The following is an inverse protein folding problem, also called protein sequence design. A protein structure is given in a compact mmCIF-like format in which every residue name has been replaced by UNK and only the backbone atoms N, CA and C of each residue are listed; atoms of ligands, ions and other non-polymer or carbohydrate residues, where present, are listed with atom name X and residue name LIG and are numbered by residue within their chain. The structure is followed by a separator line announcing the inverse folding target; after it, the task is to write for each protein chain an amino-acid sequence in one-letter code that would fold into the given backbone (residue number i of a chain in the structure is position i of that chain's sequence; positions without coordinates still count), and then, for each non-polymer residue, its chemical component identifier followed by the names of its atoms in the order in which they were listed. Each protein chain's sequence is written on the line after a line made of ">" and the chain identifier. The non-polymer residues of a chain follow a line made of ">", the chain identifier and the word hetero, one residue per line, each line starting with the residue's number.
data_IF_700926351421
#
_entry.id   IF_700926351421
#
_cell.length_a   1.000
_cell.length_b   1.000
_cell.length_c   1.000
_cell.angle_alpha   90.00
_cell.angle_beta   90.00
_cell.angle_gamma   90.00
#
_symmetry.space_group_name_H-M   'P 1'
#
loop_
_entity.id
_entity.type
_entity.pdbx_description
1 polymer ?
#
# COMPACT_ATOMS: atom_id res chain seq x y z
N UNK A 1 52.51 18.15 -30.88
CA UNK A 1 52.33 18.78 -29.36
C UNK A 1 51.31 19.09 -28.81
N UNK A 2 50.82 18.18 -28.08
CA UNK A 2 49.60 18.51 -27.37
C UNK A 2 49.70 19.42 -25.85
N UNK A 3 49.51 20.58 -25.35
CA UNK A 3 49.51 20.94 -23.97
C UNK A 3 48.39 21.62 -23.65
N UNK A 4 47.80 20.82 -22.22
CA UNK A 4 46.73 21.22 -21.78
C UNK A 4 47.38 21.82 -20.70
N UNK A 5 46.41 22.95 -20.18
CA UNK A 5 46.27 23.97 -19.30
C UNK A 5 45.45 23.81 -18.62
N UNK A 6 45.26 23.60 -17.50
CA UNK A 6 44.11 23.61 -16.65
C UNK A 6 43.74 24.89 -15.27
N UNK A 7 42.89 25.80 -15.84
CA UNK A 7 42.83 26.64 -14.32
C UNK A 7 41.49 26.71 -13.66
N UNK A 8 41.49 26.71 -12.73
CA UNK A 8 40.34 26.67 -11.72
C UNK A 8 40.22 27.94 -11.36
N UNK A 9 38.56 28.55 -11.53
CA UNK A 9 38.16 29.61 -10.86
C UNK A 9 37.53 29.27 -9.61
N UNK A 10 37.52 29.98 -8.89
CA UNK A 10 36.26 29.99 -7.34
C UNK A 10 34.70 29.72 -7.90
N UNK A 11 34.30 28.64 -7.36
CA UNK A 11 32.77 28.56 -8.21
C UNK A 11 32.72 26.76 -8.70
N UNK A 12 33.61 25.85 -9.10
CA UNK A 12 33.77 24.75 -8.98
C UNK A 12 33.62 24.32 -10.50
N UNK A 13 33.67 24.89 -11.47
CA UNK A 13 33.79 25.12 -12.86
C UNK A 13 34.92 24.87 -13.44
N UNK A 14 35.61 23.83 -13.96
CA UNK A 14 36.56 23.89 -14.65
C UNK A 14 36.61 23.99 -15.98
N UNK A 15 36.96 25.22 -16.75
CA UNK A 15 37.23 24.81 -18.67
C UNK A 15 38.28 24.35 -18.35
N UNK A 16 38.07 23.40 -19.77
CA UNK A 16 39.12 22.85 -20.16
C UNK A 16 39.41 23.64 -21.37
N UNK A 17 40.82 24.67 -21.89
CA UNK A 17 41.15 25.15 -23.31
C UNK A 17 42.03 23.92 -23.65
N UNK A 18 41.67 23.78 -24.67
CA UNK A 18 42.55 22.78 -25.72
C UNK A 18 43.21 23.70 -26.87
N UNK A 19 44.23 24.09 -26.91
CA UNK A 19 45.13 24.93 -27.97
C UNK A 19 45.73 23.96 -28.97
N UNK A 20 44.88 24.15 -29.92
CA UNK A 20 45.50 23.04 -30.99
C UNK A 20 46.02 23.76 -32.70
N UNK A 21 47.39 24.02 -32.45
CA UNK A 21 47.96 24.54 -33.15
C UNK A 21 48.00 23.45 -34.74
N UNK A 22 47.45 24.73 -35.31
CA UNK A 22 46.92 23.60 -36.63
C UNK A 22 47.99 24.20 -38.33
N UNK A 23 48.37 23.12 -37.96
CA UNK A 23 49.58 23.39 -39.77
C UNK A 23 48.62 24.10 -41.11
N UNK A 24 49.35 24.74 -41.49
CA UNK A 24 48.86 25.41 -42.63
C UNK A 24 48.71 24.33 -43.97
N UNK A 25 48.23 23.36 -44.14
CA UNK A 25 47.58 23.03 -45.50
C UNK A 25 46.13 22.99 -45.95
N UNK A 26 45.99 23.75 -46.85
CA UNK A 26 44.49 23.97 -47.21
C UNK A 26 44.02 23.42 -48.52
N UNK A 27 42.70 22.37 -47.24
CA UNK A 27 41.94 22.25 -47.86
C UNK A 27 41.09 21.84 -47.28
N UNK A 28 41.19 20.22 -46.54
CA UNK A 28 41.00 19.20 -46.22
C UNK A 28 40.96 19.57 -44.84
N UNK A 29 41.76 20.18 -43.95
CA UNK A 29 41.41 20.98 -42.51
C UNK A 29 40.10 21.70 -42.78
N UNK A 30 39.06 22.03 -43.73
CA UNK A 30 38.16 22.82 -43.31
C UNK A 30 36.98 22.02 -43.66
N UNK A 31 37.20 21.00 -43.83
CA UNK A 31 35.91 19.54 -43.88
C UNK A 31 35.97 19.64 -42.32
N UNK A 32 36.97 18.59 -42.10
CA UNK A 32 37.15 18.34 -40.12
C UNK A 32 36.80 19.24 -39.71
N UNK A 33 37.03 20.27 -39.54
CA UNK A 33 36.79 21.60 -38.69
C UNK A 33 35.26 21.67 -38.46
N UNK A 34 34.74 21.51 -39.71
CA UNK A 34 33.10 22.11 -40.05
C UNK A 34 32.41 20.39 -39.94
N UNK A 35 32.98 19.38 -39.71
CA UNK A 35 32.11 18.42 -39.28
C UNK A 35 32.25 18.32 -37.49
N UNK A 36 33.35 18.68 -37.04
CA UNK A 36 33.24 18.86 -35.99
C UNK A 36 32.61 19.98 -35.22
N UNK A 37 32.35 21.00 -35.52
CA UNK A 37 31.42 22.40 -35.02
C UNK A 37 30.21 21.72 -35.58
N UNK A 38 29.49 20.94 -36.34
CA UNK A 38 28.10 20.67 -36.32
C UNK A 38 28.31 19.33 -35.46
N UNK A 39 29.15 18.21 -34.97
CA UNK A 39 29.08 17.67 -34.25
C UNK A 39 28.97 17.68 -32.42
N UNK A 40 29.29 18.56 -32.35
CA UNK A 40 29.39 19.48 -31.34
C UNK A 40 27.71 20.38 -31.18
N UNK A 41 28.27 21.10 -31.82
CA UNK A 41 26.92 21.42 -32.10
C UNK A 41 25.35 20.97 -32.38
N UNK A 42 25.45 20.13 -32.42
CA UNK A 42 24.11 18.35 -32.75
C UNK A 42 24.19 17.93 -31.05
N UNK A 43 25.41 17.48 -30.57
CA UNK A 43 26.02 17.07 -29.43
C UNK A 43 24.96 17.67 -27.85
N UNK A 44 25.69 19.17 -27.95
CA UNK A 44 25.15 20.65 -27.26
C UNK A 44 23.66 20.66 -27.68
N UNK A 45 22.92 20.57 -28.77
CA UNK A 45 21.48 20.85 -29.00
C UNK A 45 20.70 19.19 -27.89
N UNK A 46 21.32 18.58 -27.89
CA UNK A 46 20.88 17.04 -27.00
C UNK A 46 21.34 16.97 -26.05
N UNK A 47 21.83 17.85 -25.38
CA UNK A 47 22.04 17.78 -23.69
C UNK A 47 20.92 18.85 -23.49
N UNK A 48 20.67 19.76 -24.14
CA UNK A 48 19.85 20.73 -23.66
C UNK A 48 18.05 20.18 -24.09
N UNK A 49 17.96 18.69 -24.52
CA UNK A 49 16.73 18.55 -24.41
C UNK A 49 16.43 16.85 -23.54
N UNK A 50 17.59 16.89 -22.57
CA UNK A 50 18.03 15.90 -22.00
C UNK A 50 18.12 16.27 -20.36
N UNK A 51 17.94 17.19 -19.88
CA UNK A 51 17.53 17.83 -18.04
C UNK A 51 17.20 16.17 -18.10
N UNK A 52 17.79 15.52 -16.55
CA UNK A 52 17.51 14.49 -16.15
C UNK A 52 16.31 14.94 -15.35
N UNK A 53 15.04 13.86 -15.84
CA UNK A 53 13.66 14.40 -15.28
C UNK A 53 14.64 14.34 -13.55
N UNK A 54 14.10 15.02 -12.47
CA UNK A 54 14.38 15.31 -10.66
C UNK A 54 13.71 14.49 -10.60
N UNK A 55 12.40 13.90 -10.85
CA UNK A 55 11.55 12.07 -10.39
C UNK A 55 11.87 11.53 -11.23
N UNK A 56 12.15 10.21 -10.41
CA UNK A 56 12.21 9.11 -11.18
C UNK A 56 11.27 7.96 -10.35
N UNK A 57 10.76 6.98 -10.91
CA UNK A 57 9.65 6.18 -10.37
C UNK A 57 9.77 5.76 -8.93
N UNK A 58 10.90 5.76 -8.22
CA UNK A 58 11.29 5.70 -6.77
C UNK A 58 11.40 6.83 -6.25
N UNK A 59 10.70 8.08 -6.65
CA UNK A 59 10.80 9.18 -6.06
C UNK A 59 9.33 9.00 -5.16
N UNK A 60 9.59 9.65 -4.07
CA UNK A 60 8.16 9.43 -2.66
C UNK A 60 7.47 10.67 -3.67
N UNK A 61 5.61 10.07 -3.57
CA UNK A 61 4.83 11.53 -3.75
C UNK A 61 4.67 12.46 -2.97
N UNK A 62 4.97 12.26 -1.67
CA UNK A 62 4.83 13.21 -0.83
C UNK A 62 5.90 14.48 -1.35
N UNK A 63 7.41 13.95 -1.82
CA UNK A 63 8.54 15.08 -1.87
C UNK A 63 8.22 15.57 -3.19
N UNK A 64 7.69 15.01 -3.73
CA UNK A 64 7.08 15.98 -5.52
C UNK A 64 6.11 16.94 -5.25
N UNK A 65 5.09 16.60 -4.35
CA UNK A 65 3.97 17.18 -3.78
C UNK A 65 4.62 18.72 -3.02
N UNK A 66 5.15 18.70 -2.04
CA UNK A 66 5.84 19.41 -0.82
C UNK A 66 6.72 20.20 -2.50
N UNK A 67 7.69 19.63 -3.41
CA UNK A 67 8.17 20.29 -4.51
C UNK A 67 7.52 21.15 -5.13
N UNK A 68 6.21 20.89 -5.52
CA UNK A 68 5.07 21.52 -6.20
C UNK A 68 5.23 22.25 -5.09
N UNK A 69 4.93 22.60 -4.32
CA UNK A 69 4.47 23.91 -2.93
C UNK A 69 2.78 22.94 -2.27
N UNK A 70 2.38 22.02 -2.27
CA UNK A 70 2.23 21.50 -1.30
C UNK A 70 2.22 21.68 0.03
N UNK A 71 1.33 21.17 0.79
CA UNK A 71 1.48 21.39 2.46
C UNK A 71 1.85 19.85 2.93
N UNK A 72 3.10 19.89 3.74
CA UNK A 72 3.61 18.37 4.38
C UNK A 72 2.38 18.41 5.20
N UNK A 73 1.85 17.23 5.35
CA UNK A 73 0.57 16.47 5.95
C UNK A 73 1.37 16.30 7.81
N UNK A 74 0.79 16.34 8.58
CA UNK A 74 1.14 16.31 9.75
C UNK A 74 2.19 15.13 10.38
N UNK A 75 1.65 13.95 9.41
CA UNK A 75 2.51 13.18 9.88
C UNK A 75 3.45 12.80 8.93
N UNK A 76 3.88 13.76 8.05
CA UNK A 76 5.09 13.75 7.40
C UNK A 76 6.28 13.06 8.02
N UNK A 77 7.17 12.33 7.65
CA UNK A 77 8.72 11.96 8.28
C UNK A 77 9.31 12.30 7.00
N UNK A 78 10.31 13.32 6.92
CA UNK A 78 11.07 13.72 5.86
C UNK A 78 12.78 12.90 5.97
N UNK A 79 13.30 12.99 7.12
CA UNK A 79 14.53 12.06 7.46
C UNK A 79 13.79 10.83 7.95
N UNK A 80 14.18 9.82 8.05
CA UNK A 80 14.19 8.56 8.63
C UNK A 80 14.95 8.20 9.45
N UNK A 81 15.11 8.26 11.02
CA UNK A 81 16.09 7.99 11.66
C UNK A 81 15.52 6.12 12.06
N UNK A 82 16.66 5.86 11.28
CA UNK A 82 16.39 4.23 11.46
C UNK A 82 16.02 3.57 12.69
N UNK A 83 16.74 3.72 13.68
CA UNK A 83 15.99 3.00 15.13
C UNK A 83 14.72 2.81 15.50
N UNK A 84 14.39 4.19 15.36
CA UNK A 84 12.53 4.41 15.13
C UNK A 84 11.64 4.17 14.07
N UNK A 85 12.26 3.67 12.81
CA UNK A 85 12.18 2.82 12.08
C UNK A 85 11.55 1.54 11.93
N UNK A 86 13.10 0.47 13.14
CA UNK A 86 12.79 -0.99 12.88
C UNK A 86 12.45 -0.91 14.50
N UNK A 87 12.00 -0.47 15.02
CA UNK A 87 11.04 -0.23 16.43
C UNK A 87 9.20 -0.17 16.07
N UNK A 88 9.52 0.77 14.92
CA UNK A 88 8.15 0.88 14.25
C UNK A 88 7.33 -0.09 13.33
N UNK A 89 8.53 -0.91 12.76
CA UNK A 89 8.26 -1.71 11.45
C UNK A 89 7.83 -3.07 13.07
N UNK A 90 8.19 -3.60 14.09
CA UNK A 90 8.07 -3.67 15.33
C UNK A 90 7.05 -4.26 15.85
N UNK A 91 6.71 -2.75 16.23
CA UNK A 91 5.43 -2.48 16.43
C UNK A 91 4.31 -2.82 15.71
N UNK A 92 4.51 -2.69 14.37
CA UNK A 92 3.02 -3.11 13.72
C UNK A 92 3.25 -4.39 13.11
N UNK A 93 4.34 -5.14 13.21
CA UNK A 93 4.69 -6.99 12.44
C UNK A 93 4.54 -7.59 13.55
N UNK A 94 5.07 -7.66 14.88
CA UNK A 94 5.35 -8.48 15.87
C UNK A 94 4.53 -8.12 16.65
N UNK A 95 3.61 -6.80 17.01
CA UNK A 95 2.96 -6.32 17.56
C UNK A 95 3.53 -5.86 18.75
N UNK A 96 4.80 -5.00 18.92
CA UNK A 96 5.88 -5.05 19.83
C UNK A 96 7.27 -5.05 19.83
N UNK A 97 8.41 -4.61 20.01
CA UNK A 97 9.67 -4.23 19.52
C UNK A 97 10.49 -5.62 20.54
N UNK A 98 11.08 -6.19 18.83
CA UNK A 98 11.45 -7.49 19.16
C UNK A 98 12.73 -7.46 19.63
N UNK A 99 13.37 -8.10 20.49
CA UNK A 99 14.48 -8.37 21.38
C UNK A 99 14.84 -9.72 21.56
N UNK A 100 15.54 -9.96 21.39
CA UNK A 100 16.60 -11.56 21.18
C UNK A 100 15.49 -12.77 21.28
N UNK A 101 14.88 -12.61 20.31
CA UNK A 101 13.59 -13.85 19.87
C UNK A 101 12.89 -13.37 20.25
N UNK A 102 12.31 -12.80 21.11
CA UNK A 102 11.27 -12.46 21.82
C UNK A 102 10.49 -10.81 21.75
N UNK A 103 9.32 -10.92 22.11
CA UNK A 103 8.38 -9.71 21.72
C UNK A 103 8.77 -8.94 23.53
N UNK A 104 8.98 -7.93 23.96
CA UNK A 104 9.92 -7.41 24.76
C UNK A 104 8.47 -7.03 25.80
N UNK A 105 7.50 -6.05 24.86
CA UNK A 105 5.88 -6.13 25.36
C UNK A 105 5.18 -5.82 24.28
N UNK A 106 3.80 -6.30 24.82
CA UNK A 106 2.76 -6.09 23.75
C UNK A 106 2.40 -4.68 23.67
N UNK A 107 1.63 -4.52 22.09
CA UNK A 107 0.77 -3.24 22.18
C UNK A 107 -0.45 -4.10 22.13
N UNK A 108 -0.90 -5.05 21.96
CA UNK A 108 -2.05 -6.21 22.36
C UNK A 108 -1.98 -7.53 22.15
N UNK A 109 -2.51 -7.60 23.36
CA UNK A 109 -2.32 -9.52 23.31
C UNK A 109 -3.51 -10.49 22.36
N UNK A 110 -4.53 -10.21 21.56
CA UNK A 110 -5.29 -10.51 20.77
C UNK A 110 -4.64 -10.12 19.34
N UNK A 111 -4.41 -9.15 18.80
CA UNK A 111 -3.86 -8.96 17.14
C UNK A 111 -2.91 -8.24 17.30
N UNK A 112 -2.08 -8.14 15.98
CA UNK A 112 -0.83 -7.36 15.58
C UNK A 112 -1.47 -6.71 14.23
N UNK A 113 -1.23 -5.56 14.00
CA UNK A 113 -1.96 -4.92 12.29
C UNK A 113 -1.62 -5.65 11.37
N UNK A 114 -0.47 -6.62 11.01
CA UNK A 114 -0.70 -7.44 9.99
C UNK A 114 -1.57 -8.47 10.16
N UNK A 115 -2.55 -8.57 10.85
CA UNK A 115 -3.29 -9.74 10.82
C UNK A 115 -4.85 -9.31 10.03
N UNK A 116 -4.79 -8.15 9.87
CA UNK A 116 -5.86 -7.34 9.58
C UNK A 116 -5.61 -6.52 7.91
N UNK A 117 -3.99 -6.02 7.94
CA UNK A 117 -3.63 -5.49 6.94
C UNK A 117 -1.93 -5.77 5.99
N UNK A 118 -2.04 -5.65 5.04
CA UNK A 118 -0.85 -5.91 4.14
C UNK A 118 -0.33 -4.73 4.67
N UNK A 119 1.38 -5.06 4.32
CA UNK A 119 2.12 -3.85 4.26
C UNK A 119 2.81 -3.35 2.71
N UNK A 120 2.25 -4.33 1.44
CA UNK A 120 2.71 -4.49 0.70
C UNK A 120 1.38 -3.35 -0.38
N UNK A 121 1.88 -3.05 -1.48
CA UNK A 121 0.31 -2.65 -2.30
C UNK A 121 -0.67 -3.83 -2.68
N UNK A 122 -1.82 -3.37 -2.96
CA UNK A 122 -3.05 -4.26 -3.20
C UNK A 122 -3.61 -4.68 -4.40
N UNK A 123 -3.09 -3.65 -5.19
CA UNK A 123 -3.44 -3.50 -6.77
C UNK A 123 -1.69 -2.86 -7.77
N UNK A 124 -2.08 -2.75 -9.01
CA UNK A 124 -0.89 -2.60 -9.47
C UNK A 124 -0.83 -0.66 -9.23
N UNK A 125 -2.13 -0.33 -9.71
CA UNK A 125 -1.50 1.22 -9.16
C UNK A 125 -2.68 1.85 -8.28
N UNK A 126 -1.99 2.68 -7.52
CA UNK A 126 -2.53 3.08 -6.08
C UNK A 126 -4.24 3.95 -6.00
N UNK A 127 -4.91 3.94 -7.67
CA UNK A 127 -6.22 4.30 -7.23
C UNK A 127 -7.28 2.99 -7.50
N UNK A 128 -6.73 1.97 -7.43
CA UNK A 128 -7.65 1.16 -7.54
C UNK A 128 -8.05 0.22 -6.49
N UNK A 129 -9.11 0.20 -6.09
CA UNK A 129 -10.15 -0.55 -5.32
C UNK A 129 -10.78 -1.35 -5.85
N UNK A 130 -11.27 -2.14 -6.78
CA UNK A 130 -11.81 -3.31 -7.57
C UNK A 130 -11.27 -4.41 -6.80
N UNK A 131 -12.56 -5.08 -6.04
CA UNK A 131 -12.27 -6.47 -5.26
C UNK A 131 -11.73 -7.78 -6.51
N UNK A 132 -12.19 -7.74 -7.78
CA UNK A 132 -11.78 -8.90 -8.52
C UNK A 132 -10.29 -8.75 -9.05
N UNK A 133 -9.94 -7.40 -9.25
CA UNK A 133 -8.57 -6.89 -9.67
C UNK A 133 -7.64 -7.44 -8.61
N UNK A 134 -8.12 -6.82 -7.17
CA UNK A 134 -7.18 -7.13 -5.57
C UNK A 134 -6.95 -8.42 -5.63
N UNK A 135 -8.24 -9.26 -5.76
CA UNK A 135 -7.82 -10.82 -6.19
C UNK A 135 -7.03 -11.80 -6.42
N UNK A 136 -6.81 -10.99 -8.03
CA UNK A 136 -5.71 -10.95 -9.22
C UNK A 136 -4.38 -10.95 -8.61
N UNK A 137 -4.73 -9.82 -8.26
CA UNK A 137 -3.09 -9.03 -7.69
C UNK A 137 -2.43 -9.87 -6.42
N UNK A 138 -3.33 -10.34 -5.70
CA UNK A 138 -3.38 -11.10 -4.42
C UNK A 138 -2.66 -12.10 -5.03
N UNK A 139 -3.04 -12.72 -5.45
CA UNK A 139 -2.96 -14.26 -6.38
C UNK A 139 -1.56 -13.99 -7.05
N UNK A 140 -1.05 -13.15 -7.88
CA UNK A 140 -0.03 -12.97 -8.36
C UNK A 140 1.51 -12.55 -7.77
N UNK A 141 0.93 -11.76 -6.62
CA UNK A 141 2.15 -11.25 -5.47
C UNK A 141 2.52 -12.13 -4.36
N UNK A 142 1.25 -13.67 -4.45
CA UNK A 142 1.21 -14.23 -3.27
C UNK A 142 1.14 -13.51 -2.23
N UNK A 143 -0.14 -12.69 -1.78
CA UNK A 143 -0.37 -11.60 -0.43
C UNK A 143 -1.52 -12.15 0.30
N UNK A 144 -1.43 -12.17 1.56
CA UNK A 144 -2.49 -12.38 2.22
C UNK A 144 -4.32 -11.83 1.80
N UNK A 145 -5.23 -12.28 1.88
CA UNK A 145 -6.54 -11.68 1.55
C UNK A 145 -6.95 -11.17 2.62
N UNK A 146 -6.53 -9.65 3.18
CA UNK A 146 -7.29 -9.24 4.52
C UNK A 146 -8.14 -8.35 4.44
N UNK A 147 -8.83 -7.79 5.39
CA UNK A 147 -10.27 -7.25 5.32
C UNK A 147 -10.17 -5.76 5.66
N UNK A 148 -8.48 -5.62 5.95
CA UNK A 148 -8.10 -3.91 5.94
C UNK A 148 -7.05 -3.46 5.18
N UNK A 149 -7.77 -1.94 4.50
CA UNK A 149 -6.46 -1.17 3.58
C UNK A 149 -5.22 -1.67 3.83
N UNK A 150 -4.24 -1.79 3.02
CA UNK A 150 -2.95 -2.21 3.33
C UNK A 150 -2.65 -0.92 3.69
N UNK A 151 -1.23 -0.96 4.58
CA UNK A 151 -0.73 0.04 5.10
C UNK A 151 0.13 0.56 3.84
N UNK A 152 0.46 0.17 3.20
CA UNK A 152 1.38 1.02 2.00
C UNK A 152 0.18 2.08 1.40
N UNK A 153 1.47 3.11 1.04
CA UNK A 153 0.69 4.37 0.91
C UNK A 153 -0.41 5.28 2.23
N UNK A 154 -0.19 4.39 2.99
CA UNK A 154 -1.05 5.37 4.02
C UNK A 154 -0.99 6.62 4.62
N UNK A 155 0.21 7.13 4.30
CA UNK A 155 1.03 8.77 4.76
C UNK A 155 0.23 9.12 4.00
N UNK A 156 0.55 8.84 2.26
CA UNK A 156 -0.68 9.76 1.20
C UNK A 156 -2.23 9.93 1.29
N UNK A 157 -2.71 9.29 1.99
CA UNK A 157 -4.18 9.53 2.63
C UNK A 157 -4.21 10.45 3.53
N UNK A 158 -5.68 11.27 2.59
CA UNK A 158 -5.81 12.27 3.62
C UNK A 158 -7.20 11.95 4.82
N UNK A 159 -7.76 10.47 4.54
CA UNK A 159 -8.71 10.46 5.52
C UNK A 159 -9.13 8.49 5.89
N UNK A 160 -9.09 8.30 7.01
CA UNK A 160 -8.86 7.19 7.48
C UNK A 160 -10.55 6.62 7.86
N UNK A 161 -10.60 5.46 8.48
CA UNK A 161 -12.02 5.23 8.93
C UNK A 161 -13.50 5.44 8.39
N UNK A 162 -13.17 5.64 6.51
CA UNK A 162 -14.22 6.25 5.89
C UNK A 162 -15.31 5.20 5.68
N UNK A 163 -16.48 5.72 5.20
CA UNK A 163 -17.75 5.03 5.04
C UNK A 163 -18.78 4.34 5.96
N UNK A 164 -19.03 3.10 6.38
CA UNK A 164 -19.67 2.95 7.39
C UNK A 164 -18.93 2.18 8.64
N UNK A 165 -17.51 2.99 8.87
CA UNK A 165 -16.85 2.61 10.15
C UNK A 165 -17.14 3.22 11.13
N UNK A 166 -18.27 4.36 10.65
CA UNK A 166 -18.91 5.43 11.89
C UNK A 166 -19.99 4.64 12.43
N UNK A 167 -20.79 3.79 11.19
CA UNK A 167 -22.02 3.16 11.55
C UNK A 167 -21.05 1.80 12.99
N UNK A 168 -20.13 1.05 12.92
CA UNK A 168 -19.36 0.54 13.66
C UNK A 168 -19.24 0.94 14.84
N UNK A 169 -17.96 2.03 14.84
CA UNK A 169 -17.34 2.36 15.76
C UNK A 169 -18.02 3.76 16.35
N UNK A 170 -19.27 4.31 16.18
CA UNK A 170 -19.79 5.34 16.80
C UNK A 170 -18.72 6.73 15.97
N UNK A 171 -19.66 8.05 15.89
CA UNK A 171 -19.32 9.24 15.43
C UNK A 171 -17.88 9.55 16.41
N UNK A 172 -18.25 8.95 17.51
CA UNK A 172 -17.28 9.79 18.58
C UNK A 172 -15.75 9.62 18.42
N UNK A 173 -15.64 8.31 18.35
CA UNK A 173 -14.56 7.99 17.80
C UNK A 173 -13.95 7.76 16.44
N UNK A 174 -14.85 7.77 15.45
CA UNK A 174 -14.26 7.91 14.22
C UNK A 174 -13.46 9.58 13.55
N UNK A 175 -14.94 10.33 14.53
CA UNK A 175 -14.38 11.63 13.44
C UNK A 175 -12.91 12.12 14.24
N UNK A 176 -12.64 12.03 15.02
CA UNK A 176 -11.13 12.12 15.54
C UNK A 176 -10.07 11.84 15.05
N UNK A 177 -10.39 10.40 14.32
CA UNK A 177 -9.08 9.75 13.63
C UNK A 177 -9.72 10.00 12.42
N UNK A 178 -10.66 10.58 11.42
CA UNK A 178 -11.12 10.56 9.94
C UNK A 178 -10.19 11.19 8.99
N UNK A 179 -9.70 12.17 9.94
CA UNK A 179 -8.44 13.28 8.95
C UNK A 179 -6.95 13.48 9.95
N UNK A 180 -6.94 12.62 10.84
CA UNK A 180 -5.96 12.62 11.44
C UNK A 180 -5.49 11.20 11.68
N UNK A 181 -3.57 10.75 11.27
CA UNK A 181 -3.30 9.32 10.98
C UNK A 181 -2.91 8.90 12.64
N UNK A 182 -2.80 9.77 13.12
CA UNK A 182 -2.24 9.55 14.91
C UNK A 182 -3.32 9.16 15.10
N UNK A 183 -4.30 9.66 15.25
CA UNK A 183 -5.73 9.02 15.80
C UNK A 183 -6.43 7.99 15.46
N UNK A 184 -6.18 7.85 14.49
CA UNK A 184 -6.82 6.57 13.16
C UNK A 184 -5.66 5.48 13.63
N UNK A 185 -4.33 5.49 14.18
CA UNK A 185 -3.71 4.40 14.74
C UNK A 185 -4.06 4.48 16.38
N UNK A 186 -4.32 5.31 17.00
CA UNK A 186 -4.84 4.82 18.05
C UNK A 186 -6.20 3.74 18.21
N UNK A 187 -7.57 4.75 17.39
CA UNK A 187 -8.48 4.14 17.35
C UNK A 187 -8.05 2.38 16.84
N UNK A 188 -7.02 2.03 15.92
CA UNK A 188 -7.02 0.81 15.36
C UNK A 188 -6.34 -0.04 16.51
N UNK A 189 -5.47 0.70 17.12
CA UNK A 189 -4.55 -0.51 18.34
C UNK A 189 -5.87 -0.39 19.78
N UNK A 190 -6.96 0.53 19.76
CA UNK A 190 -7.58 0.35 21.17
C UNK A 190 -8.54 -0.52 20.50
N UNK A 191 -9.22 -0.45 19.59
CA UNK A 191 -10.92 -1.10 18.86
C UNK A 191 -10.89 -1.95 18.23
N UNK A 192 -9.41 -2.30 17.15
CA UNK A 192 -9.40 -3.21 15.98
C UNK A 192 -8.85 -4.25 16.93
N UNK A 193 -7.44 -3.86 17.24
CA UNK A 193 -6.53 -4.84 17.45
C UNK A 193 -6.48 -5.40 19.38
N UNK A 194 -7.81 -4.52 20.07
CA UNK A 194 -8.04 -4.78 21.34
C UNK A 194 -6.62 -4.81 22.28
N UNK A 195 -5.61 -3.45 22.10
CA UNK A 195 -4.67 -3.32 22.40
C UNK A 195 -4.73 -1.88 23.19
N UNK A 196 -3.75 -1.44 24.05
CA UNK A 196 -3.16 -0.37 24.33
C UNK A 196 -3.31 1.42 23.64
N UNK A 197 -2.84 2.19 24.17
CA UNK A 197 -2.43 3.00 23.33
C UNK A 197 -1.35 3.22 23.16
N UNK A 198 -0.65 3.48 22.00
CA UNK A 198 0.66 3.82 21.82
C UNK A 198 1.20 5.20 22.56
N UNK A 199 2.15 4.88 23.12
CA UNK A 199 3.09 6.46 23.78
C UNK A 199 3.29 7.22 22.76
N UNK A 200 3.55 8.28 22.88
CA UNK A 200 3.89 9.23 22.03
C UNK A 200 5.30 9.04 20.83
N UNK A 201 6.33 8.27 21.63
CA UNK A 201 7.58 8.06 20.81
C UNK A 201 7.67 6.55 20.02
N UNK A 202 6.18 5.64 20.44
CA UNK A 202 5.67 4.49 19.58
C UNK A 202 5.30 4.79 18.64
N UNK A 203 4.22 5.80 18.65
CA UNK A 203 3.39 6.61 17.74
C UNK A 203 4.60 7.40 16.82
N UNK A 204 5.28 7.69 17.14
CA UNK A 204 6.22 8.54 15.79
C UNK A 204 7.26 7.40 15.38
N UNK A 205 7.54 6.01 16.27
CA UNK A 205 8.27 5.20 15.65
C UNK A 205 7.81 5.08 14.66
N UNK A 206 6.19 4.37 14.93
CA UNK A 206 5.61 3.57 13.92
C UNK A 206 5.31 4.70 12.37
N UNK A 207 5.40 5.98 12.79
CA UNK A 207 5.13 6.89 11.77
C UNK A 207 6.17 6.70 10.71
N UNK A 208 7.76 6.59 11.30
CA UNK A 208 8.80 6.43 11.15
C UNK A 208 8.65 5.36 9.68
N UNK A 209 8.12 4.12 10.21
CA UNK A 209 8.18 3.38 9.56
C UNK A 209 6.66 2.89 7.94
N UNK A 210 5.48 3.87 8.87
CA UNK A 210 4.48 4.29 7.48
C UNK A 210 5.31 4.64 6.52
N UNK A 211 5.76 6.21 6.96
CA UNK A 211 6.18 6.35 5.79
C UNK A 211 7.51 6.15 4.85
N UNK A 212 8.41 5.35 5.78
CA UNK A 212 8.95 4.27 4.68
C UNK A 212 8.38 3.64 3.60
N UNK A 213 7.14 3.32 3.95
CA UNK A 213 6.22 2.68 3.01
C UNK A 213 5.22 3.76 2.31
N UNK A 214 5.60 4.82 1.85
CA UNK A 214 4.76 5.60 1.46
C UNK A 214 4.66 5.32 -0.36
N UNK A 215 3.24 5.65 -0.98
CA UNK A 215 3.45 5.81 -2.41
C UNK A 215 4.46 6.24 -3.12
N UNK A 216 5.26 5.62 -4.32
CA UNK A 216 6.01 6.34 -5.37
C UNK A 216 5.45 6.86 -6.02
N UNK A 217 6.17 7.24 -7.07
CA UNK A 217 5.82 7.79 -8.57
C UNK A 217 5.13 6.81 -9.42
N UNK A 218 5.92 5.80 -9.78
CA UNK A 218 5.77 4.71 -10.26
C UNK A 218 4.48 4.10 -9.98
N UNK A 219 3.70 4.33 -8.70
CA UNK A 219 2.57 3.61 -8.39
C UNK A 219 1.24 4.41 -8.60
N UNK A 220 1.59 5.78 -9.13
CA UNK A 220 0.73 6.49 -9.83
C UNK A 220 0.64 5.96 -11.76
N UNK A 221 -0.62 5.89 -11.85
CA UNK A 221 -1.04 5.32 -13.35
C UNK A 221 -0.95 7.22 -14.30
N UNK A 222 0.11 7.27 -13.97
CA UNK A 222 0.70 9.01 -14.98
C UNK A 222 1.18 8.02 -16.47
N UNK A 223 0.46 8.90 -17.25
CA UNK A 223 0.96 8.68 -18.76
C UNK A 223 2.54 9.34 -18.68
N UNK A 224 3.22 9.06 -20.33
CA UNK A 224 4.25 10.07 -19.93
C UNK A 224 4.38 11.75 -20.56
N UNK A 225 2.64 11.91 -21.31
CA UNK A 225 2.24 13.04 -20.92
C UNK A 225 2.19 14.01 -19.52
N UNK A 226 1.51 13.41 -18.98
CA UNK A 226 0.98 13.63 -17.15
C UNK A 226 2.43 14.20 -16.73
N UNK A 227 3.48 13.02 -16.56
CA UNK A 227 4.48 12.94 -16.34
C UNK A 227 5.37 14.30 -16.67
N UNK A 228 5.87 14.27 -17.76
CA UNK A 228 6.34 15.42 -18.58
C UNK A 228 5.57 16.83 -17.89
N UNK A 229 4.23 16.81 -17.83
CA UNK A 229 3.75 18.08 -16.91
C UNK A 229 4.56 18.29 -15.65
N UNK A 230 4.41 17.23 -15.08
CA UNK A 230 4.90 17.39 -13.46
C UNK A 230 5.90 17.85 -13.16
N UNK A 231 6.71 17.52 -13.92
CA UNK A 231 8.44 17.48 -13.92
C UNK A 231 8.87 18.85 -14.83
N UNK A 232 8.22 19.58 -15.77
CA UNK A 232 8.19 20.77 -15.95
C UNK A 232 9.06 21.55 -15.47
N UNK A 233 10.31 22.13 -15.82
CA UNK A 233 10.79 22.76 -15.03
C UNK A 233 10.18 24.60 -15.69
N UNK A 234 10.24 25.48 -14.40
CA UNK A 234 9.79 26.32 -14.28
C UNK A 234 8.33 26.94 -14.10
N UNK A 235 7.81 25.86 -13.21
CA UNK A 235 6.29 25.55 -14.07
C UNK A 235 5.73 27.46 -12.93
N UNK A 236 4.82 27.29 -13.44
CA UNK A 236 3.95 28.87 -12.84
C UNK A 236 3.16 28.31 -11.71
N UNK A 237 2.74 28.82 -10.71
CA UNK A 237 1.96 29.01 -9.71
C UNK A 237 0.35 28.48 -9.99
N UNK A 238 0.44 28.28 -11.45
CA UNK A 238 -1.16 27.30 -11.97
C UNK A 238 -0.96 26.07 -12.08
N UNK A 239 0.29 26.02 -12.93
CA UNK A 239 0.83 24.60 -13.06
C UNK A 239 1.47 23.88 -12.26
N UNK A 240 1.67 24.09 -11.09
CA UNK A 240 2.31 23.44 -9.89
C UNK A 240 0.88 23.09 -9.61
N UNK A 241 -0.10 23.99 -9.32
CA UNK A 241 -1.70 23.46 -8.72
C UNK A 241 -2.56 22.52 -9.23
N UNK A 242 -2.09 23.06 -10.75
CA UNK A 242 -2.60 21.55 -11.60
C UNK A 242 -1.98 20.32 -11.54
N UNK A 243 -0.45 20.67 -11.66
CA UNK A 243 0.26 19.23 -11.11
C UNK A 243 0.11 18.57 -9.82
N UNK A 244 -0.23 19.12 -8.75
CA UNK A 244 -0.77 18.77 -7.50
C UNK A 244 -2.01 17.69 -7.40
N UNK A 245 -3.28 18.38 -7.86
CA UNK A 245 -4.30 18.31 -8.23
C UNK A 245 -4.43 16.72 -9.04
N UNK A 246 -3.22 16.61 -10.13
CA UNK A 246 -2.93 15.62 -11.04
C UNK A 246 -2.85 14.51 -10.40
N UNK A 247 -1.95 15.24 -9.43
CA UNK A 247 -1.05 13.61 -9.17
C UNK A 247 -2.01 13.18 -7.39
N UNK A 248 -2.97 14.23 -6.94
CA UNK A 248 -3.66 13.13 -5.50
C UNK A 248 -5.22 12.89 -6.30
N UNK A 249 -5.00 12.60 -7.48
CA UNK A 249 -6.26 12.08 -8.32
C UNK A 249 -5.69 10.96 -8.87
N UNK A 250 -4.72 10.59 -8.69
CA UNK A 250 -4.10 9.20 -9.21
C UNK A 250 -3.60 8.16 -7.90
N UNK A 251 -3.86 8.37 -6.57
CA UNK A 251 -4.64 7.41 -5.87
C UNK A 251 -6.03 7.55 -5.11
N UNK A 252 -5.77 6.43 -4.10
CA UNK A 252 -7.29 6.75 -3.22
C UNK A 252 -6.93 7.54 -1.98
N UNK A 253 -7.11 8.63 -1.68
CA UNK A 253 -7.09 10.05 -0.61
C UNK A 253 -7.97 8.95 0.69
N UNK A 254 -8.82 8.42 0.38
CA UNK A 254 -9.70 7.77 1.74
C UNK A 254 -10.15 6.41 1.17
N UNK A 255 -9.70 5.34 1.52
CA UNK A 255 -10.44 3.96 1.45
C UNK A 255 -11.83 4.11 1.59
N UNK A 256 -12.98 3.32 0.76
CA UNK A 256 -13.93 3.47 1.05
C UNK A 256 -14.30 1.87 1.74
N UNK A 257 -15.51 2.36 2.79
CA UNK A 257 -15.94 0.74 3.47
C UNK A 257 -17.47 0.90 3.35
N UNK A 258 -17.82 -0.13 2.20
CA UNK A 258 -19.65 -0.29 2.29
C UNK A 258 -19.41 -1.51 3.60
N UNK A 259 -20.34 -1.57 4.69
CA UNK A 259 -20.69 -2.78 5.27
C UNK A 259 -21.87 -2.92 5.21
N UNK A 260 -22.10 -3.98 4.03
CA UNK A 260 -23.28 -4.47 3.96
C UNK A 260 -23.94 -6.41 4.76
N UNK A 261 -25.40 -6.14 4.98
CA UNK A 261 -25.91 -7.28 5.49
C UNK A 261 -25.45 -8.60 4.55
N UNK A 262 -25.46 -9.96 5.39
CA UNK A 262 -25.16 -11.25 4.35
C UNK A 262 -26.45 -11.53 2.98
N UNK A 263 -25.36 -12.11 2.06
CA UNK A 263 -26.58 -12.37 0.90
C UNK A 263 -28.04 -13.24 1.91
N UNK A 264 -28.95 -12.93 1.20
CA UNK A 264 -30.09 -13.52 1.89
C UNK A 264 -30.32 -14.64 1.91
N UNK A 265 -30.89 -15.25 2.51
CA UNK A 265 -31.13 -16.56 2.40
C UNK A 265 -31.66 -17.58 1.42
N UNK A 266 -32.70 -16.73 0.91
CA UNK A 266 -33.43 -17.12 -0.19
C UNK A 266 -32.61 -16.92 -1.92
N UNK A 267 -31.33 -15.97 -1.64
CA UNK A 267 -30.98 -15.44 -2.81
C UNK A 267 -29.07 -16.15 -2.89
N UNK A 268 -28.87 -16.51 -1.94
CA UNK A 268 -27.65 -17.85 -1.77
C UNK A 268 -27.36 -18.82 -2.80
N UNK A 269 -26.47 -18.83 -3.68
CA UNK A 269 -26.09 -19.48 -4.52
C UNK A 269 -25.74 -20.98 -4.09
N UNK A 270 -24.63 -21.05 -2.99
CA UNK A 270 -24.70 -22.09 -2.30
C UNK A 270 -23.73 -22.06 -3.35
N UNK A 271 -22.68 -21.49 -3.67
CA UNK A 271 -21.38 -21.70 -4.43
C UNK A 271 -22.07 -22.84 -6.06
N UNK A 272 -22.84 -22.55 -6.00
CA UNK A 272 -23.16 -23.21 -7.57
C UNK A 272 -22.84 -22.84 -8.57
N UNK A 273 -22.19 -21.22 -8.56
CA UNK A 273 -21.56 -20.17 -9.99
C UNK A 273 -20.35 -20.20 -9.31
N UNK A 274 -19.75 -20.31 -8.30
CA UNK A 274 -18.21 -19.67 -7.87
C UNK A 274 -17.63 -20.29 -8.60
N UNK A 275 -16.45 -19.72 -8.53
CA UNK A 275 -14.64 -19.72 -8.95
C UNK A 275 -14.11 -21.00 -7.98
N UNK A 276 -14.10 -21.93 -8.05
CA UNK A 276 -13.09 -22.72 -7.21
C UNK A 276 -11.95 -22.46 -7.09
N UNK A 277 -11.38 -21.62 -7.80
CA UNK A 277 -9.58 -21.39 -7.62
C UNK A 277 -9.47 -20.32 -6.60
N UNK A 278 -10.45 -19.81 -7.19
CA UNK A 278 -11.00 -18.20 -6.40
C UNK A 278 -11.24 -18.07 -5.46
N UNK A 279 -12.01 -19.35 -4.54
CA UNK A 279 -12.70 -19.60 -3.60
C UNK A 279 -11.85 -20.37 -2.56
N UNK A 280 -10.69 -21.30 -3.00
CA UNK A 280 -9.48 -21.62 -2.87
C UNK A 280 -8.37 -20.58 -2.10
N UNK A 281 -8.08 -19.74 -3.25
CA UNK A 281 -6.88 -18.68 -2.52
C UNK A 281 -7.29 -18.01 -1.44
N UNK A 282 -9.11 -17.68 -1.51
CA UNK A 282 -9.85 -17.10 -0.69
C UNK A 282 -9.85 -17.98 0.71
N UNK A 283 -9.85 -18.93 0.90
CA UNK A 283 -9.78 -19.86 2.33
C UNK A 283 -8.41 -19.54 2.51
N UNK A 284 -7.46 -19.99 1.75
CA UNK A 284 -6.18 -20.62 2.20
C UNK A 284 -5.56 -18.60 2.48
N UNK A 285 -5.78 -17.71 1.80
CA UNK A 285 -5.32 -15.86 2.23
C UNK A 285 -5.52 -15.88 2.95
N UNK A 286 -6.98 -15.98 2.96
CA UNK A 286 -8.15 -14.62 4.17
C UNK A 286 -8.38 -16.01 5.27
N UNK A 287 -9.28 -16.93 4.83
CA UNK A 287 -10.03 -17.93 6.34
C UNK A 287 -8.22 -18.32 7.19
N UNK A 288 -7.46 -19.06 6.68
CA UNK A 288 -6.54 -20.02 7.32
C UNK A 288 -5.57 -18.80 7.60
N UNK A 289 -5.51 -17.61 7.44
CA UNK A 289 -4.76 -16.59 7.75
C UNK A 289 -4.71 -15.95 9.03
N UNK A 290 -5.75 -16.01 9.68
CA UNK A 290 -6.54 -16.24 11.17
C UNK A 290 -6.56 -17.37 11.96
N UNK A 291 -7.11 -18.94 11.14
CA UNK A 291 -7.61 -19.61 11.58
C UNK A 291 -6.81 -21.09 11.28
N UNK A 292 -5.85 -20.95 10.66
CA UNK A 292 -4.61 -22.04 10.63
C UNK A 292 -4.44 -22.46 12.26
N UNK A 293 -4.00 -23.97 12.01
CA UNK A 293 -3.34 -24.42 12.90
C UNK A 293 -2.11 -24.14 13.66
N UNK A 294 -1.25 -23.65 12.61
CA UNK A 294 0.44 -22.98 12.72
C UNK A 294 0.32 -21.51 13.22
N UNK A 295 -0.99 -20.77 13.08
CA UNK A 295 -0.90 -19.41 13.26
C UNK A 295 -2.03 -18.98 14.33
N UNK A 296 -2.71 -19.47 14.58
CA UNK A 296 -4.25 -19.42 15.47
C UNK A 296 -4.30 -18.42 16.01
N UNK A 297 -4.59 -16.94 15.45
CA UNK A 297 -5.16 -16.01 15.94
C UNK A 297 -6.61 -15.52 16.20
N UNK A 298 -7.18 -16.50 15.99
CA UNK A 298 -8.72 -16.12 16.79
C UNK A 298 -8.80 -17.85 17.55
N UNK A 299 -9.52 -17.95 18.67
CA UNK A 299 -10.10 -18.74 19.62
C UNK A 299 -10.98 -20.09 18.57
N UNK A 300 -10.88 -20.21 17.48
CA UNK A 300 -11.60 -21.05 16.38
C UNK A 300 -10.25 -21.12 15.30
N UNK A 301 -10.23 -22.75 15.09
CA UNK A 301 -8.81 -23.31 14.60
C UNK A 301 -9.82 -23.66 13.30
N UNK A 302 -9.29 -23.55 12.13
CA UNK A 302 -9.76 -24.13 11.05
C UNK A 302 -8.88 -24.98 10.62
N UNK A 303 -8.79 -26.30 10.82
CA UNK A 303 -8.06 -27.49 10.31
C UNK A 303 -7.84 -27.75 9.31
N UNK A 304 -6.22 -26.92 8.84
CA UNK A 304 -6.26 -27.15 7.03
C UNK A 304 -6.34 -28.36 6.21
N UNK A 305 -5.98 -28.39 5.23
CA UNK A 305 -6.15 -29.04 4.12
C UNK A 305 -6.27 -30.67 4.63
N UNK A 306 -4.64 -30.94 5.22
CA UNK A 306 -4.73 -32.34 6.00
C UNK A 306 -5.53 -33.03 6.81
N UNK A 307 -6.86 -31.89 7.23
CA UNK A 307 -7.40 -33.29 8.40
C UNK A 307 -8.97 -32.36 7.95
N UNK A 308 -9.06 -31.76 6.51
CA UNK A 308 -10.07 -30.70 6.75
C UNK A 308 -11.32 -31.44 6.37
N UNK A 309 -11.67 -32.70 5.79
CA UNK A 309 -13.43 -33.02 5.12
C UNK A 309 -14.66 -32.37 6.64
N UNK A 310 -13.86 -33.04 8.01
CA UNK A 310 -14.97 -32.83 9.13
C UNK A 310 -15.32 -31.09 9.12
N UNK A 311 -13.83 -30.15 8.72
CA UNK A 311 -14.47 -28.84 9.09
C UNK A 311 -14.96 -28.15 7.54
N UNK A 312 -14.55 -28.72 6.76
CA UNK A 312 -15.84 -28.56 5.35
C UNK A 312 -17.18 -28.84 5.73
N UNK A 313 -16.94 -30.21 5.50
CA UNK A 313 -18.95 -30.88 5.92
C UNK A 313 -19.13 -29.65 6.86
N UNK A 314 -18.93 -29.57 8.29
CA UNK A 314 -19.24 -28.37 9.18
C UNK A 314 -19.68 -26.74 8.57
N UNK A 315 -18.76 -26.31 7.76
CA UNK A 315 -18.99 -25.37 7.42
C UNK A 315 -19.94 -24.68 6.06
N UNK A 316 -20.19 -26.25 5.66
CA UNK A 316 -21.19 -26.37 4.10
C UNK A 316 -22.39 -26.74 4.98
N UNK A 317 -22.60 -27.08 6.06
CA UNK A 317 -23.95 -27.27 7.14
C UNK A 317 -24.49 -25.88 7.46
N UNK A 318 -23.72 -24.89 7.27
CA UNK A 318 -23.79 -23.84 7.78
C UNK A 318 -24.34 -22.85 6.89
N UNK A 319 -24.23 -22.82 5.74
CA UNK A 319 -24.47 -22.25 4.43
C UNK A 319 -25.76 -21.65 4.68
N UNK A 320 -27.06 -22.04 5.42
CA UNK A 320 -28.41 -22.31 5.15
C UNK A 320 -28.71 -21.51 6.77
N UNK A 321 -27.96 -21.42 7.65
CA UNK A 321 -27.98 -20.44 8.75
C UNK A 321 -27.68 -19.60 8.59
N UNK A 322 -28.15 -18.09 9.20
CA UNK A 322 -27.68 -16.65 9.46
C UNK A 322 -26.79 -16.36 10.83
N UNK A 323 -25.74 -17.50 11.35
CA UNK A 323 -24.93 -16.92 12.47
C UNK A 323 -23.59 -17.31 12.05
N UNK A 324 -23.11 -17.02 13.17
CA UNK A 324 -21.21 -16.89 13.16
C UNK A 324 -21.08 -18.40 12.89
N UNK A 325 -21.78 -19.53 12.17
CA UNK A 325 -21.11 -20.17 12.09
C UNK A 325 -20.78 -20.50 9.77
N UNK A 326 -22.07 -19.55 9.90
CA UNK A 326 -21.96 -19.49 8.43
C UNK A 326 -21.06 -18.19 7.64
N UNK A 327 -20.34 -18.83 6.53
CA UNK A 327 -19.11 -17.84 6.21
C UNK A 327 -20.18 -16.53 4.96
N UNK A 328 -21.83 -16.42 4.68
CA UNK A 328 -22.38 -15.53 4.22
C UNK A 328 -22.87 -14.43 5.66
N UNK A 329 -22.52 -15.07 6.40
CA UNK A 329 -22.72 -14.34 7.70
C UNK A 329 -21.56 -13.79 8.35
N UNK A 330 -20.51 -14.50 8.82
CA UNK A 330 -19.10 -14.00 9.57
C UNK A 330 -18.55 -13.49 8.26
N UNK A 331 -18.65 -13.11 7.26
CA UNK A 331 -17.80 -11.95 6.50
C UNK A 331 -17.95 -10.95 6.19
N UNK A 332 -19.39 -10.61 6.57
CA UNK A 332 -20.30 -9.33 6.85
C UNK A 332 -20.70 -9.16 8.47
N UNK A 333 -20.07 -9.91 9.45
CA UNK A 333 -20.94 -9.20 10.61
C UNK A 333 -19.41 -9.73 11.81
N UNK A 334 -18.59 -10.08 11.30
CA UNK A 334 -17.59 -10.61 11.79
C UNK A 334 -17.82 -11.76 13.33
N UNK A 335 -16.95 -12.33 13.76
CA UNK A 335 -17.52 -13.06 14.97
C UNK A 335 -16.95 -12.45 16.53
N UNK A 336 -17.63 -12.61 17.38
CA UNK A 336 -17.50 -12.16 18.60
C UNK A 336 -16.94 -13.57 19.67
N UNK A 337 -15.54 -13.19 20.45
CA UNK A 337 -15.23 -14.27 21.48
C UNK A 337 -16.47 -15.22 21.97
N UNK A 338 -16.46 -15.79 22.40
CA UNK A 338 -17.51 -16.87 23.73
C UNK A 338 -17.48 -16.53 24.71
N UNK A 339 -16.51 -16.20 25.40
CA UNK A 339 -15.90 -16.16 26.60
C UNK A 339 -15.64 -14.40 26.87
N UNK A 340 -16.79 -13.78 26.14
CA UNK A 340 -16.66 -11.75 26.65
C UNK A 340 -15.55 -11.45 26.70
N UNK A 341 -14.04 -11.75 25.60
CA UNK A 341 -12.87 -11.04 25.35
C UNK A 341 -13.62 -10.19 24.00
N UNK A 342 -12.96 -9.15 23.63
CA UNK A 342 -13.19 -8.52 22.55
C UNK A 342 -12.91 -8.49 21.73
N UNK A 343 -11.97 -10.00 21.02
CA UNK A 343 -11.72 -10.47 19.88
C UNK A 343 -12.80 -10.44 19.36
N UNK A 344 -12.06 -9.73 17.87
CA UNK A 344 -14.11 -9.55 16.84
C UNK A 344 -12.70 -9.84 15.44
N UNK A 345 -13.26 -11.31 15.03
CA UNK A 345 -13.06 -11.46 12.94
C UNK A 345 -13.24 -10.02 12.57
N UNK A 346 -12.14 -9.64 11.60
CA UNK A 346 -12.81 -8.16 10.78
C UNK A 346 -13.98 -8.44 9.92
N UNK A 347 -14.62 -7.45 9.96
CA UNK A 347 -15.97 -7.65 8.62
C UNK A 347 -15.24 -7.06 7.12
N UNK A 348 -15.44 -7.90 6.42
CA UNK A 348 -15.12 -7.30 4.91
C UNK A 348 -16.36 -6.27 4.55
N UNK A 349 -15.58 -5.36 4.33
CA UNK A 349 -16.33 -4.29 3.28
C UNK A 349 -16.53 -4.89 2.07
N UNK A 350 -17.52 -4.73 1.14
CA UNK A 350 -17.37 -4.76 -0.14
C UNK A 350 -16.39 -4.94 -1.19
N UNK A 351 -16.00 -3.62 -0.93
CA UNK A 351 -14.84 -3.43 -1.89
C UNK A 351 -13.26 -4.20 -1.24
N UNK A 352 -13.77 -5.24 -0.25
CA UNK A 352 -12.18 -5.73 0.50
C UNK A 352 -12.72 -7.49 0.44
N UNK A 353 -14.31 -7.83 -0.02
CA UNK A 353 -14.43 -9.21 -0.47
C UNK A 353 -15.93 -9.23 -1.39
N UNK A 354 -16.21 -9.17 -2.22
CA UNK A 354 -17.60 -8.86 -3.05
C UNK A 354 -18.49 -10.50 -2.85
N UNK A 355 -19.82 -10.08 -3.03
CA UNK A 355 -20.81 -11.13 -2.89
C UNK A 355 -20.55 -12.33 -3.81
N UNK A 356 -20.26 -11.94 -5.01
CA UNK A 356 -19.59 -12.84 -6.25
C UNK A 356 -18.06 -14.32 -5.25
N UNK A 357 -17.10 -13.59 -4.54
CA UNK A 357 -16.14 -14.18 -3.82
C UNK A 357 -16.66 -14.58 -2.81
N UNK A 358 -17.64 -14.00 -1.84
CA UNK A 358 -18.18 -14.90 -0.64
C UNK A 358 -18.79 -16.92 -1.91
N UNK A 359 -19.78 -16.09 -2.95
CA UNK A 359 -19.98 -17.45 -3.34
C UNK A 359 -18.70 -18.17 -4.15
N UNK A 360 -17.82 -17.52 -4.99
CA UNK A 360 -16.32 -18.60 -5.06
C UNK A 360 -15.96 -19.31 -3.44
N UNK A 361 -16.07 -18.85 -2.55
CA UNK A 361 -15.58 -19.36 -1.21
C UNK A 361 -16.21 -20.28 -1.11
N UNK A 362 -17.49 -20.26 -1.16
CA UNK A 362 -19.12 -21.23 -0.67
C UNK A 362 -18.74 -22.59 -2.12
N UNK A 363 -18.27 -22.07 -3.39
CA UNK A 363 -18.30 -23.33 -4.25
C UNK A 363 -16.83 -23.92 -3.73
N UNK A 364 -15.80 -23.77 -3.07
CA UNK A 364 -14.60 -24.41 -2.54
C UNK A 364 -14.94 -25.18 -1.64
N UNK A 365 -15.34 -24.77 -0.58
CA UNK A 365 -16.07 -25.19 0.51
C UNK A 365 -16.83 -26.33 0.14
N UNK A 366 -18.03 -26.24 -0.63
CA UNK A 366 -18.74 -27.26 -1.26
C UNK A 366 -18.68 -28.51 -1.41
N UNK A 367 -17.72 -28.51 -2.17
CA UNK A 367 -16.60 -29.21 -2.91
C UNK A 367 -15.78 -30.28 -2.27
N UNK A 368 -14.66 -29.13 -1.07
CA UNK A 368 -13.80 -30.03 -0.37
C UNK A 368 -15.19 -30.38 0.52
N UNK A 369 -15.94 -30.38 1.08
CA UNK A 369 -17.13 -31.19 2.06
C UNK A 369 -17.68 -32.42 1.63
N UNK A 370 -17.25 -32.91 0.25
CA UNK A 370 -17.88 -33.98 -0.58
C UNK A 370 -16.74 -35.10 -0.98
N UNK A 371 -15.67 -34.51 -0.85
CA UNK A 371 -14.20 -35.50 -0.81
C UNK A 371 -14.38 -36.11 0.17
#
# INVERSE_FOLDING_TARGET
>A
FMTSKFITCNGGMSLLFVKIDVNQDSTMNRISIAIIAVLVCFGLTASMFVQPNPYDGQTPVSSVLIALGDEAPEHYVGTHDMAKLEKGKDLIISGGPWNNGEVEYRLSNHFVCIDCHNIQPEATFADDNDPDRRLQYAKEANLPYLPGSTLYGITNRTSWFNGDHEKKYGKELVEPARHNLKNAVQLCSKECSVGRELTDEEMESVLHFLNAMELKMKDLNLSEEELAQIVKVGQTPEEKSASILLIKSRYIEGYPATFTEEIPKKERKMGKEGNLENGKWIYEKSCLHCHSPKKTITDRTLFGTEKGQKDFKWLASYFKKSNGGSIYWITRHGTASKDHIPQYMPIYSKEKLSDSQVEDLAAYILTESKK
#
